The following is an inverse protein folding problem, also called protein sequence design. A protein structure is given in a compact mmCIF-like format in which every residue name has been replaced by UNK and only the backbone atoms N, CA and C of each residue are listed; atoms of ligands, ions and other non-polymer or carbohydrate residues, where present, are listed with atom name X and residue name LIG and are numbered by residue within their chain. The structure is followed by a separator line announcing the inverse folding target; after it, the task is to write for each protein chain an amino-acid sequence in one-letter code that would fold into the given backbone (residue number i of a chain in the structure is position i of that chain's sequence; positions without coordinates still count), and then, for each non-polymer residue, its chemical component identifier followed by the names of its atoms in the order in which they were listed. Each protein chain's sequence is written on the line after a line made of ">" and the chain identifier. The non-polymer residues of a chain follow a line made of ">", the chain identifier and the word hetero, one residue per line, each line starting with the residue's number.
data_IF_050200583274
#
_entry.id   IF_050200583274
#
_cell.length_a   1.000
_cell.length_b   1.000
_cell.length_c   1.000
_cell.angle_alpha   90.00
_cell.angle_beta   90.00
_cell.angle_gamma   90.00
#
_symmetry.space_group_name_H-M   'P 1'
#
loop_
_entity.id
_entity.type
_entity.pdbx_description
1 polymer ?
#
# COMPACT_ATOMS: atom_id res chain seq x y z
N UNK A 1 -29.05 22.33 26.58
CA UNK A 1 -27.52 22.60 26.19
C UNK A 1 -26.86 21.17 26.35
N UNK A 2 -26.51 20.92 27.67
CA UNK A 2 -25.99 19.88 28.16
C UNK A 2 -26.24 18.42 27.71
N UNK A 3 -27.37 17.48 26.94
CA UNK A 3 -27.58 16.38 26.64
C UNK A 3 -26.55 16.05 25.54
N UNK A 4 -26.53 16.65 24.39
CA UNK A 4 -25.48 16.14 23.46
C UNK A 4 -24.32 16.14 23.96
N UNK A 5 -23.71 17.33 24.91
CA UNK A 5 -22.30 17.37 24.82
C UNK A 5 -21.93 16.27 26.42
N UNK A 6 -23.17 15.96 26.80
CA UNK A 6 -22.88 14.36 28.05
C UNK A 6 -22.41 13.22 27.13
N UNK A 7 -23.12 13.31 25.86
CA UNK A 7 -23.02 12.19 24.79
C UNK A 7 -22.11 11.96 24.27
N UNK A 8 -21.55 12.82 24.07
CA UNK A 8 -20.43 13.36 23.20
C UNK A 8 -19.27 12.75 24.04
N UNK A 9 -19.34 13.29 25.33
CA UNK A 9 -18.08 13.23 26.20
C UNK A 9 -18.79 11.41 26.73
N UNK A 10 -19.31 11.25 26.43
CA UNK A 10 -20.01 9.31 27.21
C UNK A 10 -18.68 8.89 26.12
N UNK A 11 -19.19 8.89 24.81
CA UNK A 11 -18.82 8.20 23.63
C UNK A 11 -17.28 8.49 23.33
N UNK A 12 -16.08 9.63 23.53
CA UNK A 12 -15.49 10.10 23.89
C UNK A 12 -13.75 9.27 24.83
N UNK A 13 -14.78 8.91 26.15
CA UNK A 13 -14.35 8.39 27.10
C UNK A 13 -14.64 6.96 27.05
N UNK A 14 -15.55 6.46 26.20
CA UNK A 14 -15.49 4.62 26.23
C UNK A 14 -14.63 4.26 25.30
N UNK A 15 -14.57 5.15 24.14
CA UNK A 15 -13.40 4.96 23.02
C UNK A 15 -12.09 4.65 23.37
N UNK A 16 -12.33 6.37 24.55
CA UNK A 16 -10.13 5.59 24.99
C UNK A 16 -10.31 4.84 25.91
N UNK A 17 -11.19 4.13 26.84
CA UNK A 17 -11.25 3.16 27.32
C UNK A 17 -10.88 1.74 26.79
N UNK A 18 -11.94 1.56 25.46
CA UNK A 18 -11.70 0.11 24.73
C UNK A 18 -9.72 0.10 23.75
N UNK A 19 -9.05 1.53 23.58
CA UNK A 19 -8.15 2.02 23.28
C UNK A 19 -7.11 1.44 24.15
N UNK A 20 -7.16 1.91 25.70
CA UNK A 20 -6.63 1.47 26.45
C UNK A 20 -6.31 0.16 26.69
N UNK A 21 -7.41 -0.56 26.67
CA UNK A 21 -7.60 -2.37 27.72
C UNK A 21 -6.14 -3.26 25.86
N UNK A 22 -6.18 -2.56 25.14
CA UNK A 22 -5.34 -2.99 23.64
C UNK A 22 -3.94 -3.33 24.41
N UNK A 23 -3.52 -4.70 23.88
CA UNK A 23 -2.24 -4.76 24.63
C UNK A 23 -0.98 -4.43 23.64
N UNK A 24 -0.05 -3.52 24.26
CA UNK A 24 0.83 -3.20 23.34
C UNK A 24 1.74 -3.93 22.73
N UNK A 25 1.68 -3.92 21.61
CA UNK A 25 3.03 -4.56 20.63
C UNK A 25 3.92 -4.78 20.91
N UNK A 26 4.28 -6.67 20.90
CA UNK A 26 5.93 -6.96 21.89
C UNK A 26 6.89 -6.49 20.60
N UNK A 27 7.75 -5.98 21.30
CA UNK A 27 8.97 -5.39 20.91
C UNK A 27 9.95 -6.64 19.97
N UNK A 28 9.90 -6.81 19.20
CA UNK A 28 10.28 -8.37 18.13
C UNK A 28 11.70 -8.90 18.66
N UNK A 29 11.93 -10.24 19.21
CA UNK A 29 13.28 -10.51 19.34
C UNK A 29 14.22 -10.45 18.26
N UNK A 30 15.51 -9.26 18.76
CA UNK A 30 16.39 -9.46 17.71
C UNK A 30 17.23 -11.22 17.98
N UNK A 31 16.80 -11.49 16.48
CA UNK A 31 17.83 -12.74 16.09
C UNK A 31 18.47 -12.47 14.99
N UNK A 32 20.14 -12.74 15.28
CA UNK A 32 20.79 -12.22 14.40
C UNK A 32 20.99 -13.04 12.77
N UNK A 33 20.05 -13.87 12.48
CA UNK A 33 19.98 -14.82 10.82
C UNK A 33 18.47 -14.71 10.67
N UNK A 34 17.64 -13.69 10.80
CA UNK A 34 16.30 -14.31 10.28
C UNK A 34 15.57 -13.18 9.60
N UNK A 35 15.61 -13.74 8.01
CA UNK A 35 15.08 -12.16 6.95
C UNK A 35 13.47 -12.01 7.58
N UNK A 36 12.73 -12.63 8.36
CA UNK A 36 11.59 -12.77 9.03
C UNK A 36 11.90 -11.38 9.92
N UNK A 37 13.11 -11.24 10.68
CA UNK A 37 12.72 -9.89 11.69
C UNK A 37 12.12 -8.42 11.22
N UNK A 38 12.91 -8.59 9.87
CA UNK A 38 12.89 -6.71 9.74
C UNK A 38 11.71 -6.98 9.01
N UNK A 39 10.33 -7.90 8.43
CA UNK A 39 9.34 -8.23 8.39
C UNK A 39 8.50 -7.46 9.69
N UNK A 40 9.01 -8.70 10.63
CA UNK A 40 8.05 -8.65 12.15
C UNK A 40 8.52 -7.10 12.49
N UNK A 41 9.77 -6.15 12.55
CA UNK A 41 9.74 -4.75 12.90
C UNK A 41 9.26 -3.81 12.34
N UNK A 42 8.72 -4.26 10.61
CA UNK A 42 7.61 -2.99 9.98
C UNK A 42 6.76 -3.50 10.15
N UNK A 43 6.03 -4.72 10.46
CA UNK A 43 4.72 -5.35 10.97
C UNK A 43 4.22 -4.13 11.82
N UNK A 44 5.32 -4.45 12.87
CA UNK A 44 5.37 -3.85 14.51
C UNK A 44 5.44 -2.37 14.36
N UNK A 45 6.17 -1.80 13.43
CA UNK A 45 5.95 -0.48 13.13
C UNK A 45 4.23 0.07 12.76
N UNK A 46 4.06 -0.62 11.99
CA UNK A 46 2.38 0.00 11.33
C UNK A 46 1.42 -0.50 12.30
N UNK A 47 1.38 -1.08 12.72
CA UNK A 47 0.33 -1.72 14.34
C UNK A 47 0.94 -0.41 15.24
N UNK A 48 1.92 -0.11 15.67
CA UNK A 48 2.57 0.46 16.70
C UNK A 48 1.81 2.48 15.62
N UNK A 49 1.81 2.91 14.47
CA UNK A 49 1.46 3.96 14.29
C UNK A 49 -0.31 3.83 14.33
N UNK A 50 -1.08 2.77 13.72
CA UNK A 50 -2.41 2.70 13.73
C UNK A 50 -2.67 3.32 15.21
N UNK A 51 -2.05 2.20 16.23
CA UNK A 51 -2.51 2.16 17.45
C UNK A 51 -2.39 3.99 18.12
N UNK A 52 -1.56 4.32 17.88
CA UNK A 52 -0.50 6.00 18.19
C UNK A 52 -1.93 6.66 17.82
N UNK A 53 -2.36 6.25 16.51
CA UNK A 53 -3.24 7.76 15.54
C UNK A 53 -4.60 7.42 16.42
N UNK A 54 -4.88 6.36 16.38
CA UNK A 54 -6.42 5.97 16.56
C UNK A 54 -6.72 6.44 18.79
N UNK A 55 -5.58 6.16 19.03
CA UNK A 55 -5.44 6.69 20.39
C UNK A 55 -5.29 8.02 20.88
N UNK A 56 -4.82 8.67 19.63
CA UNK A 56 -4.27 10.31 19.40
C UNK A 56 -5.71 11.05 19.33
N UNK A 57 -6.71 10.26 18.56
CA UNK A 57 -8.20 10.87 18.14
C UNK A 57 -8.54 10.77 19.22
N UNK A 58 -8.90 9.82 19.73
CA UNK A 58 -9.26 9.72 20.92
C UNK A 58 -9.77 10.42 21.98
N UNK A 59 -7.90 10.76 22.76
CA UNK A 59 -7.64 11.71 23.30
C UNK A 59 -8.02 13.24 23.03
N UNK A 60 -8.00 13.30 21.92
CA UNK A 60 -8.34 14.73 21.54
C UNK A 60 -9.25 14.70 21.49
N UNK A 61 -10.30 14.51 21.15
CA UNK A 61 -11.72 13.87 20.96
C UNK A 61 -12.26 14.46 22.76
N UNK A 62 -12.05 13.52 23.30
CA UNK A 62 -11.82 13.71 25.19
C UNK A 62 -11.94 15.14 25.83
N UNK A 63 -10.33 15.32 25.55
CA UNK A 63 -9.65 17.05 25.87
C UNK A 63 -10.25 17.74 24.95
N UNK A 64 -11.18 17.44 24.12
CA UNK A 64 -11.86 19.00 23.63
C UNK A 64 -12.99 18.47 24.03
N UNK A 65 -13.83 17.79 24.17
CA UNK A 65 -15.29 17.38 25.68
C UNK A 65 -14.94 18.43 26.37
N UNK A 66 -13.97 18.12 26.83
CA UNK A 66 -13.57 18.85 28.59
C UNK A 66 -13.46 19.76 28.20
N UNK A 67 -13.00 20.64 27.00
CA UNK A 67 -12.61 22.08 26.91
C UNK A 67 -13.86 22.71 26.83
N UNK A 68 -14.73 22.08 26.17
CA UNK A 68 -16.01 22.99 25.39
C UNK A 68 -17.07 23.09 26.91
N UNK A 69 -16.94 21.65 27.76
CA UNK A 69 -17.52 21.90 29.29
C UNK A 69 -17.49 23.09 29.94
N UNK A 70 -15.63 23.35 30.09
CA UNK A 70 -15.04 24.81 30.65
C UNK A 70 -15.58 25.70 30.11
N UNK A 71 -15.59 25.71 28.71
CA UNK A 71 -15.68 27.27 28.19
C UNK A 71 -17.46 27.71 28.22
N UNK A 72 -18.52 26.17 28.00
CA UNK A 72 -20.00 26.69 28.70
C UNK A 72 -20.14 27.02 30.15
N UNK A 73 -19.68 26.48 30.88
CA UNK A 73 -19.36 26.66 32.20
C UNK A 73 -19.22 28.34 32.74
N UNK A 74 -17.82 28.62 31.72
CA UNK A 74 -17.44 29.89 32.16
C UNK A 74 -18.59 30.87 31.64
N UNK A 75 -18.84 30.81 30.55
CA UNK A 75 -20.03 31.71 29.71
C UNK A 75 -21.51 31.75 30.56
N UNK A 76 -21.89 30.72 31.18
CA UNK A 76 -23.11 30.69 31.57
C UNK A 76 -23.45 32.07 32.80
N UNK A 77 -24.73 32.14 33.01
CA UNK A 77 -25.24 32.98 34.04
C UNK A 77 -24.47 32.15 35.52
N UNK A 78 -25.23 32.94 36.67
CA UNK A 78 -24.83 32.15 37.75
C UNK A 78 -25.51 31.03 38.20
N UNK A 79 -27.06 30.73 37.72
CA UNK A 79 -28.31 29.50 38.14
C UNK A 79 -27.36 28.89 37.01
N UNK A 80 -27.11 29.14 35.61
CA UNK A 80 -26.69 27.53 34.81
C UNK A 80 -25.02 27.63 35.19
N UNK A 81 -24.30 28.22 35.93
CA UNK A 81 -23.15 27.61 35.68
C UNK A 81 -22.82 26.77 37.40
N UNK A 82 -23.99 26.99 38.07
CA UNK A 82 -23.96 25.26 39.03
C UNK A 82 -25.03 24.14 38.49
N UNK A 83 -25.70 24.58 37.49
CA UNK A 83 -26.43 23.17 36.84
C UNK A 83 -25.53 22.90 35.92
N UNK A 84 -24.54 23.28 35.24
CA UNK A 84 -23.82 23.05 33.80
C UNK A 84 -22.32 22.32 34.91
N UNK A 85 -21.90 23.12 36.17
CA UNK A 85 -21.04 22.42 37.19
C UNK A 85 -20.97 20.74 37.59
N UNK A 86 -21.80 20.84 38.11
CA UNK A 86 -23.13 19.65 38.58
C UNK A 86 -22.91 18.80 37.60
N UNK A 87 -23.39 19.07 35.97
CA UNK A 87 -23.64 18.18 35.22
C UNK A 87 -22.50 17.69 34.88
N UNK A 88 -21.72 18.63 34.66
CA UNK A 88 -19.78 18.20 34.10
C UNK A 88 -19.33 17.25 35.30
N UNK A 89 -19.54 17.83 37.08
CA UNK A 89 -19.13 16.59 37.99
C UNK A 89 -19.55 14.95 37.66
N UNK A 90 -19.94 14.95 37.67
CA UNK A 90 -21.59 13.50 37.66
C UNK A 90 -20.63 13.10 36.47
N UNK A 91 -20.53 13.52 35.14
CA UNK A 91 -19.84 12.85 33.80
C UNK A 91 -18.36 12.46 34.45
N UNK A 92 -17.90 13.44 34.99
CA UNK A 92 -16.48 13.58 34.90
C UNK A 92 -16.45 11.79 35.98
N UNK A 93 -17.03 11.88 36.97
CA UNK A 93 -17.02 10.55 38.15
C UNK A 93 -17.37 9.59 37.36
N UNK A 94 -18.84 9.57 36.50
CA UNK A 94 -19.38 8.50 35.83
C UNK A 94 -18.22 7.78 34.78
N UNK A 95 -17.70 8.65 34.33
CA UNK A 95 -16.40 8.29 32.87
C UNK A 95 -15.13 8.18 33.48
N UNK A 96 -14.60 8.83 34.59
CA UNK A 96 -13.56 8.77 35.29
C UNK A 96 -12.69 9.95 34.14
N UNK A 97 -12.80 10.83 33.70
CA UNK A 97 -12.09 11.80 32.51
C UNK A 97 -10.67 11.82 32.99
N UNK A 98 -10.79 12.61 33.52
CA UNK A 98 -9.04 12.53 34.43
C UNK A 98 -8.24 11.64 34.14
N UNK A 99 -8.79 10.23 35.34
CA UNK A 99 -7.98 9.36 34.75
C UNK A 99 -7.77 8.92 33.39
N UNK A 100 -8.24 8.87 32.74
CA UNK A 100 -8.66 8.07 31.60
C UNK A 100 -8.02 9.06 30.33
N UNK A 101 -7.85 10.67 30.35
CA UNK A 101 -7.04 11.49 30.33
C UNK A 101 -5.02 11.07 30.57
N UNK A 102 -5.01 11.12 31.74
CA UNK A 102 -3.72 10.49 31.94
C UNK A 102 -3.20 9.69 31.55
N UNK A 103 -4.03 8.36 31.65
CA UNK A 103 -3.57 6.87 31.34
C UNK A 103 -3.41 7.22 29.67
N UNK A 104 -4.26 7.30 28.67
CA UNK A 104 -3.51 7.84 27.63
C UNK A 104 -2.96 8.54 26.92
N UNK A 105 -2.81 9.56 27.69
CA UNK A 105 -1.10 10.08 27.39
C UNK A 105 0.28 9.87 28.00
N UNK A 106 0.28 8.71 29.13
CA UNK A 106 1.10 8.02 29.44
C UNK A 106 1.29 6.75 28.58
N UNK A 107 0.32 6.19 27.65
CA UNK A 107 0.21 4.99 27.16
C UNK A 107 0.67 5.63 25.07
N UNK A 108 0.53 6.69 24.79
CA UNK A 108 0.63 7.77 24.16
C UNK A 108 2.25 7.34 23.90
N UNK A 109 3.10 8.07 24.76
CA UNK A 109 4.40 8.60 25.83
C UNK A 109 5.04 6.76 25.21
N UNK A 110 4.32 5.95 25.56
CA UNK A 110 5.03 4.60 25.54
C UNK A 110 5.41 4.07 24.79
N UNK A 111 4.08 4.16 23.35
CA UNK A 111 4.24 3.64 22.48
C UNK A 111 4.82 4.43 21.24
N UNK A 112 5.12 5.57 21.28
CA UNK A 112 5.67 6.76 20.72
C UNK A 112 7.42 6.60 21.04
N UNK A 113 7.60 5.98 22.25
CA UNK A 113 9.08 5.86 22.46
C UNK A 113 9.66 4.51 22.08
N UNK A 114 8.66 3.46 21.93
CA UNK A 114 8.85 2.16 21.07
C UNK A 114 8.64 2.10 20.05
N UNK A 115 8.05 2.78 19.66
CA UNK A 115 7.90 3.62 17.26
C UNK A 115 9.69 3.79 17.16
N UNK A 116 10.07 4.45 18.67
CA UNK A 116 11.26 5.80 18.13
C UNK A 116 12.53 4.77 18.45
N UNK A 117 12.46 3.64 19.20
CA UNK A 117 13.76 2.52 19.42
C UNK A 117 13.21 1.70 17.98
N UNK A 118 12.32 1.19 17.84
CA UNK A 118 12.39 0.59 16.60
C UNK A 118 13.12 1.25 15.34
N UNK A 119 12.56 2.54 15.10
CA UNK A 119 12.84 3.63 14.01
C UNK A 119 14.53 3.53 14.00
N UNK A 120 15.05 3.66 15.25
CA UNK A 120 16.36 3.75 15.22
C UNK A 120 17.13 2.31 15.30
N UNK A 121 16.59 0.95 15.51
CA UNK A 121 17.27 -0.19 15.25
C UNK A 121 17.13 -0.07 13.86
N UNK A 122 15.82 -0.33 13.33
CA UNK A 122 15.87 -0.42 11.84
C UNK A 122 16.76 0.87 10.75
N UNK A 123 17.10 1.68 11.34
CA UNK A 123 17.88 2.65 10.60
C UNK A 123 19.60 1.84 11.15
N UNK A 124 19.72 1.86 12.07
CA UNK A 124 21.10 1.28 12.59
C UNK A 124 21.55 -0.43 11.44
N UNK A 125 20.62 -0.93 11.34
CA UNK A 125 20.86 -2.35 10.68
C UNK A 125 20.80 -1.35 9.13
N UNK A 126 19.94 -1.06 8.59
CA UNK A 126 20.18 -0.63 7.26
C UNK A 126 21.29 -0.01 6.93
N UNK A 127 21.74 0.98 8.09
CA UNK A 127 23.10 1.04 7.97
C UNK A 127 24.23 0.06 8.02
N UNK A 128 23.78 -0.68 9.23
CA UNK A 128 25.03 -2.09 8.57
C UNK A 128 24.79 -2.79 7.65
N UNK A 129 23.94 -3.34 6.66
CA UNK A 129 24.07 -3.60 5.24
C UNK A 129 24.72 -2.63 4.58
N UNK A 130 23.93 -1.84 4.33
CA UNK A 130 24.55 -0.31 3.61
C UNK A 130 26.45 -0.20 3.66
N UNK A 131 26.88 -0.25 4.57
CA UNK A 131 28.51 0.14 5.19
C UNK A 131 28.84 -1.81 4.97
N UNK A 132 28.30 -3.12 4.88
CA UNK A 132 28.72 -4.75 4.40
C UNK A 132 28.86 -4.14 2.61
N UNK A 133 28.12 -2.90 2.43
CA UNK A 133 28.09 -3.22 0.76
C UNK A 133 29.43 -2.56 0.56
N UNK A 134 29.35 -0.97 1.29
CA UNK A 134 30.53 -0.05 0.94
C UNK A 134 32.02 -0.77 1.07
N UNK A 135 31.87 -1.36 2.33
CA UNK A 135 33.24 -2.09 2.63
C UNK A 135 34.00 -3.38 1.22
N UNK A 136 32.57 -3.76 0.32
CA UNK A 136 33.08 -4.56 -0.38
C UNK A 136 33.62 -3.58 -1.70
N UNK A 137 33.53 -2.35 -1.74
CA UNK A 137 33.97 -1.59 -2.87
C UNK A 137 35.01 -1.20 -2.88
N UNK A 138 35.99 -1.21 -2.15
CA UNK A 138 37.18 -0.95 -2.23
C UNK A 138 38.57 -2.04 -1.79
N UNK A 139 37.66 -3.24 -1.70
CA UNK A 139 38.71 -4.41 -1.68
C UNK A 139 38.43 -5.26 -3.63
N UNK A 140 38.35 -4.82 -3.99
CA UNK A 140 38.61 -5.17 -5.65
C UNK A 140 39.64 -5.10 -6.80
N UNK A 141 40.73 -4.92 -6.10
CA UNK A 141 41.68 -5.60 -6.54
C UNK A 141 42.42 -6.72 -6.33
N UNK A 142 42.56 -7.75 -6.55
CA UNK A 142 42.69 -9.18 -6.72
C UNK A 142 42.22 -9.67 -5.83
N UNK A 143 41.86 -10.95 -5.86
CA UNK A 143 40.97 -12.21 -5.42
C UNK A 143 40.12 -12.33 -4.47
N UNK A 144 38.69 -12.22 -5.39
CA UNK A 144 37.84 -13.65 -5.18
C UNK A 144 36.91 -13.91 -4.03
N UNK A 145 36.54 -12.99 -3.80
CA UNK A 145 34.97 -13.50 -3.42
C UNK A 145 33.91 -13.07 -4.29
N UNK A 146 32.99 -13.91 -4.90
CA UNK A 146 31.58 -14.16 -5.42
C UNK A 146 30.50 -13.18 -4.59
N UNK A 147 30.03 -11.84 -4.86
CA UNK A 147 28.80 -11.46 -4.04
C UNK A 147 28.05 -12.89 -4.55
N UNK A 148 27.03 -13.70 -4.36
CA UNK A 148 26.19 -14.26 -4.60
C UNK A 148 25.04 -13.55 -3.99
N UNK A 149 24.15 -12.91 -4.99
CA UNK A 149 22.55 -12.20 -4.62
C UNK A 149 21.69 -13.21 -3.79
N UNK A 150 20.42 -12.89 -3.07
CA UNK A 150 19.47 -13.91 -2.72
C UNK A 150 19.31 -14.33 -4.13
N UNK A 151 19.43 -16.00 -3.86
CA UNK A 151 19.44 -16.41 -5.45
C UNK A 151 18.14 -16.19 -6.00
N UNK A 152 18.31 -15.57 -6.49
CA UNK A 152 16.89 -14.97 -7.47
C UNK A 152 15.92 -15.94 -7.98
N UNK A 153 15.47 -16.49 -7.40
CA UNK A 153 14.61 -17.57 -7.28
C UNK A 153 13.23 -16.85 -8.80
N UNK A 154 13.67 -17.48 -10.16
CA UNK A 154 13.72 -17.00 -11.40
C UNK A 154 12.09 -17.80 -11.08
N UNK A 155 10.55 -16.92 -10.91
CA UNK A 155 9.73 -17.15 -10.77
C UNK A 155 9.59 -18.46 -11.72
N UNK A 156 8.35 -19.58 -11.17
CA UNK A 156 7.92 -19.97 -12.75
C UNK A 156 6.83 -19.71 -13.03
N UNK A 157 6.98 -20.06 -14.67
CA UNK A 157 5.83 -19.27 -15.72
C UNK A 157 4.76 -20.40 -16.34
N UNK A 158 3.84 -20.31 -15.99
CA UNK A 158 2.77 -21.43 -16.22
C UNK A 158 2.04 -21.37 -17.62
N UNK A 159 2.55 -20.38 -18.03
CA UNK A 159 2.00 -20.19 -19.67
C UNK A 159 0.78 -18.83 -20.11
N UNK A 160 1.01 -18.32 -18.55
CA UNK A 160 -0.29 -16.94 -18.71
C UNK A 160 0.34 -16.05 -18.95
N UNK A 161 -0.13 -15.58 -20.47
CA UNK A 161 0.02 -14.43 -20.98
C UNK A 161 0.14 -12.99 -20.26
N UNK A 162 -0.98 -12.35 -19.45
CA UNK A 162 -0.50 -11.69 -18.62
C UNK A 162 0.76 -11.66 -17.44
N UNK A 163 1.59 -12.69 -17.14
CA UNK A 163 2.92 -12.67 -16.42
C UNK A 163 3.99 -13.04 -17.12
N UNK A 164 3.64 -12.83 -18.37
CA UNK A 164 4.72 -13.28 -18.94
C UNK A 164 5.59 -11.91 -19.09
N UNK A 165 5.45 -10.37 -19.17
CA UNK A 165 6.24 -9.65 -19.02
C UNK A 165 7.35 -9.41 -17.85
N UNK A 166 6.85 -9.70 -16.74
CA UNK A 166 7.51 -9.34 -15.79
C UNK A 166 8.00 -10.61 -15.56
N UNK A 167 7.74 -11.59 -15.79
CA UNK A 167 8.52 -13.14 -15.96
C UNK A 167 9.84 -13.01 -16.55
N UNK A 168 9.58 -12.30 -18.43
CA UNK A 168 10.35 -12.28 -18.91
C UNK A 168 11.24 -11.21 -18.49
N UNK A 169 11.38 -9.99 -18.03
CA UNK A 169 12.24 -9.13 -17.52
C UNK A 169 13.26 -9.80 -16.28
N UNK A 170 12.41 -10.54 -15.65
CA UNK A 170 13.64 -11.30 -14.98
C UNK A 170 14.45 -12.31 -15.23
N UNK A 171 13.72 -13.15 -15.67
CA UNK A 171 14.58 -14.03 -16.50
C UNK A 171 15.07 -13.31 -17.49
N UNK A 172 15.00 -12.58 -18.24
CA UNK A 172 16.24 -11.71 -19.03
C UNK A 172 17.47 -11.44 -18.33
N UNK A 173 16.97 -10.45 -17.73
CA UNK A 173 18.51 -10.26 -16.56
C UNK A 173 19.34 -10.82 -15.53
N UNK A 174 18.67 -11.95 -15.64
CA UNK A 174 19.34 -12.84 -14.87
C UNK A 174 19.82 -14.71 -15.67
N UNK A 175 19.24 -15.13 -16.77
CA UNK A 175 19.51 -15.87 -17.57
C UNK A 175 20.09 -15.49 -18.53
N UNK A 176 19.40 -14.77 -19.42
CA UNK A 176 19.55 -14.61 -21.16
C UNK A 176 20.49 -13.77 -21.43
N UNK A 177 20.72 -12.63 -20.47
CA UNK A 177 21.69 -11.59 -20.73
C UNK A 177 23.06 -12.21 -20.20
N UNK A 178 22.89 -13.43 -19.13
CA UNK A 178 24.04 -13.45 -18.67
C UNK A 178 25.26 -14.07 -19.84
N UNK A 179 26.54 -14.43 -19.27
CA UNK A 179 28.11 -14.88 -20.05
C UNK A 179 27.39 -16.72 -19.89
N UNK A 180 26.18 -17.15 -19.82
CA UNK A 180 26.13 -18.85 -19.61
C UNK A 180 26.43 -19.33 -21.01
N UNK A 181 26.75 -20.59 -21.41
CA UNK A 181 26.52 -21.67 -22.43
C UNK A 181 24.85 -21.68 -22.26
N UNK A 182 24.60 -21.98 -23.82
CA UNK A 182 22.79 -21.94 -24.18
C UNK A 182 22.50 -23.34 -23.26
N UNK A 183 23.24 -24.50 -23.51
CA UNK A 183 22.57 -25.50 -22.64
C UNK A 183 22.08 -25.29 -21.26
N UNK A 184 22.83 -24.59 -20.76
CA UNK A 184 22.95 -24.29 -18.90
C UNK A 184 21.45 -23.01 -19.22
N UNK A 185 21.44 -22.69 -20.00
CA UNK A 185 20.71 -21.39 -19.85
C UNK A 185 19.00 -22.27 -20.09
N UNK A 186 19.27 -23.15 -21.21
CA UNK A 186 17.64 -24.24 -21.45
C UNK A 186 17.90 -24.88 -20.22
N UNK A 187 18.48 -25.71 -19.74
CA UNK A 187 18.43 -26.48 -18.16
C UNK A 187 17.47 -25.64 -17.38
N UNK A 188 17.83 -23.97 -17.01
CA UNK A 188 17.31 -23.38 -16.44
C UNK A 188 16.10 -23.26 -16.70
N UNK A 189 15.68 -22.68 -17.97
CA UNK A 189 14.89 -22.29 -18.78
C UNK A 189 13.24 -23.75 -18.44
N UNK A 190 13.43 -24.57 -18.95
CA UNK A 190 13.04 -25.72 -18.48
C UNK A 190 13.03 -26.16 -16.91
N UNK A 191 13.57 -25.82 -16.05
CA UNK A 191 12.75 -25.54 -14.75
C UNK A 191 11.94 -24.71 -14.35
N UNK A 192 12.19 -23.44 -15.23
CA UNK A 192 11.51 -22.34 -14.54
C UNK A 192 9.74 -22.12 -15.40
N UNK A 193 9.59 -22.92 -16.46
CA UNK A 193 8.37 -23.35 -17.14
C UNK A 193 7.96 -24.34 -16.80
N UNK A 194 6.02 -24.04 -16.81
CA UNK A 194 5.27 -24.97 -16.27
C UNK A 194 4.16 -25.35 -16.98
N UNK A 195 3.61 -26.20 -17.13
CA UNK A 195 2.30 -26.03 -17.82
C UNK A 195 2.48 -25.81 -19.26
N UNK A 196 1.39 -24.78 -20.29
CA UNK A 196 1.26 -24.75 -21.44
C UNK A 196 2.58 -24.50 -21.82
N UNK A 197 3.22 -23.49 -21.48
CA UNK A 197 4.91 -22.94 -21.54
C UNK A 197 5.82 -24.08 -21.79
N UNK A 198 5.93 -24.93 -20.68
CA UNK A 198 6.55 -26.36 -20.39
C UNK A 198 6.45 -27.34 -21.72
N UNK A 199 5.04 -27.40 -22.10
CA UNK A 199 4.50 -28.31 -23.11
C UNK A 199 5.12 -27.86 -24.59
N UNK A 200 5.22 -26.33 -24.71
CA UNK A 200 5.21 -25.51 -25.84
C UNK A 200 6.90 -25.70 -26.03
N UNK A 201 8.15 -26.58 -25.08
CA UNK A 201 9.09 -26.34 -25.54
C UNK A 201 9.90 -27.57 -25.09
N UNK A 202 8.66 -28.36 -24.99
CA UNK A 202 8.90 -29.90 -24.77
C UNK A 202 9.67 -30.60 -25.84
N UNK A 203 10.22 -31.79 -26.21
CA UNK A 203 10.91 -32.42 -26.97
C UNK A 203 12.33 -31.31 -28.16
N UNK A 204 12.47 -30.29 -27.15
CA UNK A 204 13.92 -29.33 -28.16
C UNK A 204 14.83 -30.04 -27.51
N UNK A 205 16.11 -29.94 -27.85
CA UNK A 205 17.38 -30.41 -27.75
C UNK A 205 17.97 -29.19 -26.83
N UNK A 206 18.84 -29.52 -25.86
CA UNK A 206 19.38 -28.92 -25.02
C UNK A 206 20.36 -27.44 -25.82
N UNK A 207 20.85 -27.67 -26.86
CA UNK A 207 21.39 -27.16 -27.75
C UNK A 207 20.46 -26.10 -28.23
N UNK A 208 18.99 -26.10 -28.91
CA UNK A 208 17.87 -25.94 -29.29
C UNK A 208 17.63 -24.71 -27.99
N UNK A 209 18.41 -23.42 -27.29
CA UNK A 209 17.92 -22.98 -26.40
C UNK A 209 17.16 -21.35 -27.01
N UNK A 210 17.69 -20.86 -28.00
CA UNK A 210 16.90 -19.84 -29.11
C UNK A 210 15.88 -20.19 -29.86
N UNK A 211 15.84 -21.45 -29.87
CA UNK A 211 14.11 -21.83 -30.93
C UNK A 211 13.43 -21.60 -29.58
N UNK A 212 13.55 -22.22 -28.48
CA UNK A 212 12.70 -22.28 -27.04
C UNK A 212 12.61 -20.86 -26.67
N UNK A 213 13.42 -20.05 -26.95
CA UNK A 213 12.90 -18.78 -26.62
C UNK A 213 11.89 -18.07 -27.70
N UNK A 214 12.24 -18.13 -29.07
CA UNK A 214 11.66 -17.94 -29.65
C UNK A 214 10.33 -18.09 -29.64
N UNK A 215 9.87 -19.55 -29.70
CA UNK A 215 8.53 -19.87 -29.42
C UNK A 215 7.83 -19.30 -28.40
N UNK A 216 8.52 -19.31 -27.06
CA UNK A 216 7.97 -18.33 -25.84
C UNK A 216 7.56 -17.04 -26.33
N UNK A 217 8.33 -15.97 -26.72
CA UNK A 217 8.41 -15.06 -27.31
C UNK A 217 7.01 -14.93 -28.22
N UNK A 218 7.04 -15.54 -29.21
CA UNK A 218 6.03 -15.75 -30.78
C UNK A 218 4.85 -16.12 -29.71
N UNK A 219 4.51 -16.79 -28.55
CA UNK A 219 3.62 -17.32 -27.93
C UNK A 219 3.14 -16.20 -27.18
N UNK A 220 3.46 -15.95 -26.10
CA UNK A 220 3.42 -14.94 -24.87
C UNK A 220 4.32 -13.61 -25.18
N UNK A 221 4.85 -13.53 -25.87
CA UNK A 221 5.74 -12.18 -26.02
C UNK A 221 4.59 -10.85 -27.15
N UNK A 222 3.54 -10.91 -27.61
CA UNK A 222 2.71 -10.51 -27.75
C UNK A 222 2.01 -9.31 -27.21
N UNK A 223 2.87 -8.15 -27.32
CA UNK A 223 2.50 -6.83 -26.79
C UNK A 223 0.85 -6.26 -27.10
N UNK A 224 0.48 -6.49 -28.00
CA UNK A 224 -1.03 -6.41 -28.57
C UNK A 224 -1.94 -7.34 -27.77
N UNK A 225 -1.38 -8.92 -27.54
CA UNK A 225 -2.78 -9.30 -26.53
C UNK A 225 -2.72 -9.02 -25.44
N UNK A 226 -1.44 -8.77 -24.80
CA UNK A 226 -1.25 -8.17 -23.86
C UNK A 226 -1.78 -6.90 -23.22
N UNK A 227 -1.86 -5.76 -23.82
CA UNK A 227 -2.47 -4.82 -24.30
C UNK A 227 -3.94 -4.45 -24.27
N UNK A 228 -4.55 -5.70 -25.02
CA UNK A 228 -6.05 -6.03 -25.33
C UNK A 228 -6.61 -6.88 -24.40
N UNK A 229 -5.59 -7.52 -23.23
CA UNK A 229 -5.76 -8.24 -22.21
C UNK A 229 -5.89 -7.24 -20.73
N UNK A 230 -5.52 -5.85 -20.79
CA UNK A 230 -5.66 -5.09 -20.05
C UNK A 230 -6.71 -4.38 -20.13
N UNK A 231 -6.74 -4.08 -21.22
CA UNK A 231 -8.35 -3.14 -21.79
C UNK A 231 -9.25 -4.16 -21.62
N UNK A 232 -9.38 -5.17 -21.55
CA UNK A 232 -10.61 -6.07 -21.18
C UNK A 232 -10.84 -6.14 -19.93
N UNK A 233 -9.33 -6.67 -18.91
CA UNK A 233 -9.83 -6.35 -17.30
C UNK A 233 -10.09 -4.86 -16.93
N UNK A 234 -9.98 -3.47 -17.92
CA UNK A 234 -10.59 -2.56 -17.39
C UNK A 234 -11.93 -2.46 -16.90
N UNK A 235 -12.49 -3.11 -18.80
CA UNK A 235 -13.52 -2.99 -18.97
C UNK A 235 -14.42 -4.23 -18.15
N UNK A 236 -13.88 -5.09 -17.68
CA UNK A 236 -14.28 -5.90 -16.78
C UNK A 236 -14.26 -5.57 -15.35
N UNK A 237 -14.04 -4.56 -14.79
CA UNK A 237 -14.02 -3.98 -13.83
C UNK A 237 -15.64 -3.74 -12.96
N UNK A 238 -15.80 -4.82 -11.59
CA UNK A 238 -16.86 -4.55 -10.95
C UNK A 238 -17.57 -3.13 -10.55
N UNK A 239 -18.49 -2.87 -10.59
CA UNK A 239 -19.33 -1.90 -10.35
C UNK A 239 -19.06 -1.31 -8.70
N UNK A 240 -18.67 -0.81 -8.41
CA UNK A 240 -18.44 -0.25 -7.07
C UNK A 240 -19.64 -0.04 -6.10
N UNK A 241 -19.69 -1.08 -5.04
CA UNK A 241 -21.38 -0.79 -4.38
C UNK A 241 -20.92 0.03 -2.78
N UNK A 242 -19.96 -0.45 -2.70
CA UNK A 242 -19.35 0.30 -1.20
C UNK A 242 -18.07 1.12 -1.58
N UNK A 243 -17.68 1.54 -0.24
CA UNK A 243 -16.23 2.34 -0.30
C UNK A 243 -14.96 1.18 0.19
N UNK A 244 -14.75 0.30 0.50
CA UNK A 244 -13.99 -0.97 0.24
C UNK A 244 -13.60 -1.24 -1.05
N UNK A 245 -14.90 -1.30 -2.02
CA UNK A 245 -14.71 -1.67 -3.15
C UNK A 245 -14.06 -0.62 -4.19
N UNK A 246 -14.30 0.57 -4.04
CA UNK A 246 -14.14 2.18 -4.01
C UNK A 246 -12.41 1.83 -3.74
N UNK A 247 -12.18 1.70 -2.69
CA UNK A 247 -10.46 1.89 -2.96
C UNK A 247 -10.14 0.23 -3.64
N UNK A 248 -10.69 -0.61 -3.94
CA UNK A 248 -9.62 -1.89 -4.99
C UNK A 248 -10.12 -1.48 -5.95
N UNK A 249 -11.17 -0.88 -6.85
CA UNK A 249 -10.97 -0.54 -7.66
C UNK A 249 -9.91 0.39 -8.16
N UNK A 250 -10.21 1.70 -7.02
CA UNK A 250 -8.82 2.51 -7.78
C UNK A 250 -7.48 2.11 -7.86
N UNK A 251 -7.34 0.98 -7.13
CA UNK A 251 -5.73 0.84 -6.87
C UNK A 251 -5.43 -0.29 -8.60
N UNK A 252 -6.79 -1.42 -8.49
CA UNK A 252 -6.94 -1.85 -10.15
C UNK A 252 -7.10 -1.04 -11.64
N UNK A 253 -6.95 -0.07 -11.20
CA UNK A 253 -7.39 1.53 -12.31
C UNK A 253 -6.03 1.64 -12.26
N UNK A 254 -5.44 1.87 -11.34
CA UNK A 254 -4.12 2.82 -11.87
C UNK A 254 -3.01 1.90 -11.75
N UNK A 255 -3.30 0.25 -11.23
CA UNK A 255 -2.31 -0.39 -11.87
C UNK A 255 -2.74 -0.37 -13.42
N UNK A 256 -3.62 -1.11 -13.45
CA UNK A 256 -3.77 -1.36 -14.91
C UNK A 256 -3.18 -0.53 -15.86
N UNK A 257 -4.11 1.34 -15.31
CA UNK A 257 -3.30 2.10 -16.19
C UNK A 257 -1.77 2.42 -16.21
N UNK A 258 -0.99 2.18 -15.30
CA UNK A 258 0.63 2.48 -15.34
C UNK A 258 0.76 1.07 -16.11
N UNK A 259 0.46 0.12 -16.26
CA UNK A 259 1.33 -1.27 -17.38
C UNK A 259 0.85 -0.80 -18.53
N UNK A 260 -0.46 -0.24 -18.63
CA UNK A 260 -0.91 0.45 -20.26
C UNK A 260 0.33 1.50 -20.53
N UNK A 261 0.30 2.76 -19.68
CA UNK A 261 1.57 3.42 -19.91
C UNK A 261 3.26 2.74 -20.33
N UNK A 262 3.51 1.69 -19.30
CA UNK A 262 4.63 0.87 -19.95
C UNK A 262 4.43 0.29 -20.80
N UNK A 263 3.65 0.25 -21.33
CA UNK A 263 3.67 -0.40 -23.08
C UNK A 263 3.59 0.41 -24.09
N UNK A 264 3.99 2.19 -23.77
CA UNK A 264 3.46 3.20 -24.38
C UNK A 264 2.08 3.40 -24.91
N UNK A 265 1.24 2.36 -24.28
CA UNK A 265 -0.27 2.98 -24.89
C UNK A 265 -0.68 4.12 -24.13
N UNK A 266 -1.25 5.16 -25.25
CA UNK A 266 -1.95 5.96 -24.66
C UNK A 266 -3.00 6.17 -23.51
N UNK A 267 -2.57 6.68 -22.69
CA UNK A 267 -3.92 6.43 -21.54
C UNK A 267 -4.82 7.72 -21.23
N UNK A 268 -4.42 8.83 -22.24
CA UNK A 268 -5.36 9.83 -22.36
C UNK A 268 -6.66 9.42 -23.75
N UNK A 269 -6.07 7.91 -24.06
CA UNK A 269 -7.28 7.77 -25.14
C UNK A 269 -8.76 7.69 -24.70
N UNK A 270 -9.40 8.29 -25.68
CA UNK A 270 -10.99 8.22 -25.23
C UNK A 270 -11.26 6.78 -24.70
N UNK A 271 -11.00 5.81 -25.30
CA UNK A 271 -11.28 4.71 -25.07
C UNK A 271 -11.15 4.00 -23.40
N UNK A 272 -10.38 4.27 -22.52
CA UNK A 272 -9.91 3.66 -21.39
C UNK A 272 -11.11 4.60 -20.70
N UNK A 273 -11.40 5.87 -21.12
CA UNK A 273 -12.49 6.67 -20.06
C UNK A 273 -14.02 5.86 -20.17
N UNK A 274 -13.95 5.97 -21.67
CA UNK A 274 -15.82 5.18 -22.20
C UNK A 274 -15.56 3.64 -21.12
N UNK A 275 -14.51 3.37 -21.10
CA UNK A 275 -14.49 1.72 -20.32
C UNK A 275 -14.88 2.00 -18.70
N UNK A 276 -13.71 2.59 -18.06
CA UNK A 276 -14.43 3.65 -16.83
C UNK A 276 -15.53 4.04 -16.70
N UNK A 277 -16.29 4.89 -17.68
CA UNK A 277 -17.49 5.55 -17.11
C UNK A 277 -18.89 4.33 -17.71
N UNK A 278 -18.65 3.28 -18.46
CA UNK A 278 -19.30 2.28 -18.61
C UNK A 278 -19.23 1.17 -17.03
N UNK A 279 -17.97 1.53 -16.16
CA UNK A 279 -17.93 0.27 -15.11
C UNK A 279 -18.30 1.67 -13.74
N UNK A 280 -18.41 2.60 -14.00
CA UNK A 280 -18.92 3.40 -12.91
C UNK A 280 -19.66 4.52 -12.89
N UNK A 281 -20.51 4.15 -11.84
CA UNK A 281 -21.76 5.66 -11.83
C UNK A 281 -20.94 6.82 -11.81
N UNK A 282 -21.41 7.47 -12.44
CA UNK A 282 -20.71 8.78 -12.26
C UNK A 282 -20.74 9.89 -11.06
N UNK A 283 -21.71 9.14 -10.17
CA UNK A 283 -21.74 10.12 -8.85
C UNK A 283 -20.61 9.89 -7.50
N UNK A 284 -19.88 8.57 -8.27
CA UNK A 284 -18.67 8.41 -6.95
C UNK A 284 -17.18 8.80 -7.25
N UNK A 285 -16.77 9.50 -8.00
CA UNK A 285 -15.94 10.11 -9.20
C UNK A 285 -14.94 11.10 -8.72
N UNK A 286 -16.38 11.94 -8.32
CA UNK A 286 -15.80 13.41 -8.21
C UNK A 286 -15.03 13.89 -6.61
N UNK A 287 -15.01 12.40 -5.20
CA UNK A 287 -14.25 11.94 -4.77
C UNK A 287 -12.93 11.74 -4.86
N UNK A 288 -12.82 11.25 -5.77
CA UNK A 288 -11.90 10.04 -6.55
C UNK A 288 -10.37 11.32 -7.28
N UNK A 289 -10.99 12.55 -7.33
CA UNK A 289 -10.20 13.49 -8.27
C UNK A 289 -9.67 14.23 -6.85
N UNK A 290 -8.89 13.94 -6.40
CA UNK A 290 -7.87 13.87 -4.94
C UNK A 290 -6.38 13.12 -5.39
N UNK A 291 -6.36 11.89 -6.34
CA UNK A 291 -4.91 11.54 -6.71
C UNK A 291 -4.47 12.28 -8.64
N UNK A 292 -3.04 12.56 -8.26
CA UNK A 292 -3.03 13.23 -9.39
C UNK A 292 -2.82 12.69 -10.25
N UNK A 293 -2.71 11.76 -11.05
CA UNK A 293 -2.82 11.04 -11.98
C UNK A 293 -4.09 10.84 -12.83
N UNK A 294 -4.74 10.46 -11.67
CA UNK A 294 -6.51 10.89 -12.06
C UNK A 294 -7.12 12.14 -12.66
N UNK A 295 -6.21 13.05 -11.66
CA UNK A 295 -6.49 14.35 -11.96
C UNK A 295 -6.17 14.54 -12.97
N UNK A 296 -4.73 14.56 -13.73
CA UNK A 296 -4.13 14.91 -15.18
C UNK A 296 -5.10 14.36 -16.07
N UNK A 297 -5.30 12.79 -15.90
CA UNK A 297 -6.32 12.73 -17.08
C UNK A 297 -7.70 13.17 -16.84
N UNK A 298 -8.10 13.70 -15.45
CA UNK A 298 -9.12 13.99 -15.83
C UNK A 298 -9.42 15.93 -16.53
N UNK A 299 -8.35 16.21 -16.17
CA UNK A 299 -7.94 17.72 -16.34
C UNK A 299 -7.34 17.94 -18.27
N UNK A 300 -7.27 16.63 -18.43
CA UNK A 300 -6.81 16.64 -20.13
C UNK A 300 -8.30 16.58 -21.12
N UNK A 301 -9.50 15.68 -20.11
CA UNK A 301 -10.42 15.59 -21.21
C UNK A 301 -11.38 16.78 -20.60
N UNK A 302 -11.90 17.47 -19.52
CA UNK A 302 -12.58 18.17 -18.60
C UNK A 302 -12.48 19.75 -19.55
N UNK A 303 -11.19 19.72 -20.58
CA UNK A 303 -10.43 20.68 -21.25
C UNK A 303 -11.46 20.59 -22.96
N UNK A 304 -11.29 19.02 -22.94
CA UNK A 304 -12.36 18.77 -24.71
C UNK A 304 -13.80 18.89 -24.47
N UNK A 305 -14.34 18.08 -22.96
CA UNK A 305 -15.98 18.22 -23.19
C UNK A 305 -16.30 19.86 -22.59
N UNK A 306 -15.50 20.63 -22.19
CA UNK A 306 -15.56 21.79 -21.89
C UNK A 306 -15.52 22.83 -23.60
N UNK A 307 -14.95 22.47 -24.37
CA UNK A 307 -14.72 22.88 -25.67
C UNK A 307 -16.19 22.55 -26.88
N UNK A 308 -15.78 21.42 -26.63
CA UNK A 308 -17.04 21.17 -27.71
C UNK A 308 -19.02 21.31 -27.01
N UNK A 309 -18.97 21.71 -26.20
CA UNK A 309 -19.89 22.48 -25.36
C UNK A 309 -20.35 23.66 -25.71
N UNK A 310 -18.66 24.54 -25.86
CA UNK A 310 -18.47 25.94 -26.04
C UNK A 310 -18.51 26.39 -28.03
N UNK A 311 -18.48 24.93 -28.06
CA UNK A 311 -18.75 25.24 -30.22
C UNK A 311 -20.03 24.80 -30.24
N UNK A 312 -20.81 24.17 -30.03
CA UNK A 312 -22.35 24.38 -29.89
C UNK A 312 -23.15 25.53 -29.27
N UNK A 313 -22.65 26.64 -29.83
CA UNK A 313 -23.69 27.69 -29.71
C UNK A 313 -23.49 28.81 -30.32
#
# INVERSE_FOLDING_TARGET
>A
MSKPLKLFTKRASETVQTLLEREVPKEPEDSEQNSEFFLDVCETLDQLNTEIEELAEAYNDLKEANAKWISLIQRGSQTEKQTLEKAYEEVAEDYNIEERLNEAEIKLRSLKDLERKLKTGKRKEERREKSIINSTTQAHQSLGFSFKPPRQEIGKFSGRQIDWPEWWQIFNATVHETDGSEEVKHAVLKQCVLGEAKSLIEGLKLSDYEVAIDLLKQRYGNEEEYTRHLHTQLESLKICQNFNDCKKFSLDVERICRLLENNDQNISGQGIWMSLEKSSQFQFCEKFSRRKRLLKIMELYGTQQLSEKLCVK
#
